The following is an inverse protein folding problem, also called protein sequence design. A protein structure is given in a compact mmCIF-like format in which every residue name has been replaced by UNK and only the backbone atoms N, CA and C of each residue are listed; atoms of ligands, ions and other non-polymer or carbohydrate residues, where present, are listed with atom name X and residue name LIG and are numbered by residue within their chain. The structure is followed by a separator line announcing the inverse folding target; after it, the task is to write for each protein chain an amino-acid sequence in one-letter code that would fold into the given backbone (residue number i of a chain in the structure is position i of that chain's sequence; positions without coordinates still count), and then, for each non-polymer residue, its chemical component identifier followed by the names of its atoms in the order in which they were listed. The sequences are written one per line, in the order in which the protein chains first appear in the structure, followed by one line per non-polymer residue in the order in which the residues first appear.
data_IF_328559055446
#
_entry.id   IF_328559055446
#
_cell.length_a   1.000
_cell.length_b   1.000
_cell.length_c   1.000
_cell.angle_alpha   90.00
_cell.angle_beta   90.00
_cell.angle_gamma   90.00
#
_symmetry.space_group_name_H-M   'P 1'
#
loop_
_entity.id
_entity.type
_entity.pdbx_description
1 polymer ?
#
# COMPACT_ATOMS: atom_id res chain seq x y z
N UNK A 1 -3.98 -16.40 8.55
CA UNK A 1 -3.20 -15.36 8.87
C UNK A 1 -1.89 -15.11 8.02
N UNK A 2 -1.14 -16.24 8.43
CA UNK A 2 0.23 -16.29 7.07
C UNK A 2 -0.02 -15.98 5.65
N UNK A 3 -0.85 -16.44 5.30
CA UNK A 3 -1.32 -16.42 3.46
C UNK A 3 -1.72 -14.73 3.90
N UNK A 4 -2.64 -14.11 4.36
CA UNK A 4 -2.84 -12.76 4.67
C UNK A 4 -1.62 -12.01 4.22
N UNK A 5 -0.71 -12.06 4.97
CA UNK A 5 0.49 -11.49 5.43
C UNK A 5 1.39 -10.90 4.22
N UNK A 6 1.52 -12.57 3.59
CA UNK A 6 2.11 -13.12 2.29
C UNK A 6 1.78 -12.33 1.17
N UNK A 7 0.11 -12.13 0.81
CA UNK A 7 -0.53 -11.13 -0.40
C UNK A 7 -0.21 -9.94 0.16
N UNK A 8 -0.36 -9.34 1.33
CA UNK A 8 0.01 -8.14 1.70
C UNK A 8 1.27 -7.60 1.46
N UNK A 9 2.33 -8.23 1.84
CA UNK A 9 3.71 -8.68 1.52
C UNK A 9 4.17 -8.02 0.06
N UNK A 10 2.71 -8.68 -0.86
CA UNK A 10 3.31 -8.88 -2.64
C UNK A 10 2.72 -8.32 -3.29
N UNK A 11 1.16 -7.33 -2.65
CA UNK A 11 0.28 -7.19 -3.00
C UNK A 11 0.51 -5.15 -2.38
N UNK A 12 0.90 -4.91 -1.62
CA UNK A 12 0.76 -3.38 -1.33
C UNK A 12 1.62 -2.55 -1.57
N UNK A 13 0.51 -1.31 -2.42
CA UNK A 13 1.12 -0.22 -3.05
C UNK A 13 2.30 0.88 -2.54
N UNK A 14 2.27 0.65 -1.51
CA UNK A 14 2.90 1.71 -0.69
C UNK A 14 4.51 0.83 -0.48
N UNK A 15 4.50 -0.76 -0.17
CA UNK A 15 5.90 -1.50 -0.30
C UNK A 15 6.72 -1.30 -1.56
N UNK A 16 5.87 -1.45 -2.24
CA UNK A 16 6.43 -1.18 -3.74
C UNK A 16 6.26 0.31 -4.07
N UNK A 17 6.11 0.82 -3.67
CA UNK A 17 6.50 2.40 -4.23
C UNK A 17 8.54 2.81 -3.00
N UNK A 18 8.17 2.30 -1.95
CA UNK A 18 9.07 2.02 -0.71
C UNK A 18 10.20 1.50 -1.72
N UNK A 19 10.00 0.14 -2.11
CA UNK A 19 11.31 -0.16 -3.13
C UNK A 19 11.43 0.24 -4.37
N UNK A 20 10.65 0.67 -4.49
CA UNK A 20 11.08 1.89 -5.92
C UNK A 20 12.00 3.03 -5.20
N UNK A 21 11.42 3.73 -4.73
CA UNK A 21 12.92 5.05 -4.02
C UNK A 21 13.98 4.14 -3.52
N UNK A 22 14.10 2.56 -2.87
CA UNK A 22 15.17 2.31 -2.54
C UNK A 22 15.97 2.51 -4.15
N UNK A 23 15.52 1.92 -5.09
CA UNK A 23 16.20 1.54 -6.57
C UNK A 23 16.60 2.90 -6.74
N UNK A 24 15.91 4.23 -6.99
CA UNK A 24 16.05 5.38 -7.43
C UNK A 24 17.19 5.97 -6.19
N UNK A 25 16.94 5.93 -5.23
CA UNK A 25 18.65 6.29 -4.36
C UNK A 25 19.77 5.72 -4.70
N UNK A 26 19.36 4.61 -4.74
CA UNK A 26 20.77 3.73 -5.58
C UNK A 26 21.64 3.93 -6.79
N UNK A 27 20.52 4.46 -7.76
CA UNK A 27 20.65 4.95 -8.86
C UNK A 27 21.39 6.35 -8.99
N UNK A 28 20.89 7.32 -7.68
CA UNK A 28 20.85 8.62 -7.44
C UNK A 28 22.71 8.54 -6.68
N UNK A 29 22.99 7.51 -6.27
CA UNK A 29 24.43 7.28 -5.55
C UNK A 29 25.29 6.96 -6.44
N UNK A 30 25.15 6.17 -7.29
CA UNK A 30 25.91 5.58 -8.42
C UNK A 30 25.75 7.00 -9.37
N UNK A 31 24.97 7.48 -9.96
CA UNK A 31 25.23 8.64 -10.04
C UNK A 31 26.62 9.46 -9.75
N UNK A 32 25.88 9.81 -8.87
CA UNK A 32 26.94 10.84 -7.61
C UNK A 32 28.60 10.07 -7.40
N UNK A 33 28.49 8.85 -7.86
CA UNK A 33 29.96 7.94 -8.16
C UNK A 33 30.39 8.24 -9.68
N UNK A 34 29.51 8.36 -9.95
CA UNK A 34 30.30 8.32 -11.94
C UNK A 34 31.13 9.99 -11.64
N UNK A 35 30.35 10.99 -11.40
CA UNK A 35 31.06 12.52 -11.22
C UNK A 35 32.63 12.23 -10.62
N UNK A 36 32.67 10.60 -10.09
CA UNK A 36 34.18 11.30 -9.55
C UNK A 36 35.24 10.84 -10.74
N UNK A 37 34.51 9.65 -11.91
CA UNK A 37 35.40 9.35 -12.33
C UNK A 37 35.59 10.37 -14.34
N UNK A 38 36.40 9.99 -14.87
CA UNK A 38 36.52 10.72 -16.47
C UNK A 38 35.44 10.97 -17.27
N UNK A 39 35.28 12.10 -17.75
CA UNK A 39 34.60 12.63 -18.89
C UNK A 39 34.99 12.35 -19.80
N UNK A 40 34.07 11.99 -20.83
CA UNK A 40 34.82 11.66 -22.58
C UNK A 40 34.10 12.24 -23.33
N UNK A 41 34.24 13.40 -24.13
CA UNK A 41 33.26 14.10 -24.85
C UNK A 41 34.50 13.74 -26.61
N UNK A 42 33.82 13.46 -27.11
CA UNK A 42 33.65 13.27 -28.87
C UNK A 42 33.05 13.90 -29.31
N UNK A 43 33.86 14.89 -30.24
CA UNK A 43 33.09 15.97 -31.24
C UNK A 43 33.65 15.61 -32.47
N UNK A 44 32.71 15.61 -33.27
CA UNK A 44 32.98 15.42 -34.75
C UNK A 44 32.57 17.17 -35.34
N UNK A 45 33.32 17.62 -36.06
CA UNK A 45 33.28 19.32 -37.08
C UNK A 45 33.57 18.69 -37.94
N UNK A 46 32.59 18.89 -38.91
CA UNK A 46 32.50 19.30 -40.31
C UNK A 46 32.38 21.05 -40.83
N UNK A 47 33.50 21.31 -41.51
CA UNK A 47 33.64 22.46 -42.05
C UNK A 47 33.80 23.33 -42.85
N UNK A 48 32.72 23.55 -43.84
CA UNK A 48 32.55 24.04 -45.45
C UNK A 48 33.36 25.92 -45.34
N UNK A 49 34.41 25.99 -45.66
CA UNK A 49 34.62 27.48 -45.85
C UNK A 49 34.62 27.44 -47.47
N UNK A 50 33.87 28.31 -48.03
CA UNK A 50 33.54 28.86 -49.34
C UNK A 50 34.21 30.65 -48.75
N UNK A 51 35.39 30.09 -49.53
CA UNK A 51 36.14 31.78 -49.93
C UNK A 51 35.56 32.47 -50.67
N UNK A 52 34.47 33.92 -50.32
CA UNK A 52 34.23 34.41 -51.33
C UNK A 52 35.17 35.44 -52.03
N UNK A 53 36.51 34.88 -51.57
CA UNK A 53 37.97 35.89 -52.42
C UNK A 53 38.35 34.86 -54.41
N UNK A 54 38.23 35.41 -55.29
CA UNK A 54 38.08 34.98 -56.53
C UNK A 54 39.53 34.00 -56.89
N UNK A 55 39.94 33.57 -55.80
CA UNK A 55 41.25 32.29 -56.05
C UNK A 55 40.88 31.18 -55.03
N UNK A 56 39.84 30.06 -56.29
CA UNK A 56 38.76 29.09 -55.84
C UNK A 56 39.80 27.85 -55.02
N UNK A 57 39.56 27.36 -53.98
CA UNK A 57 39.55 25.93 -53.58
C UNK A 57 38.32 25.92 -52.21
N UNK A 58 37.37 25.67 -52.10
CA UNK A 58 36.79 24.63 -51.41
C UNK A 58 37.33 23.95 -50.40
N UNK A 59 37.61 25.09 -49.48
CA UNK A 59 38.83 24.24 -47.97
C UNK A 59 37.81 23.34 -47.24
N UNK A 60 37.50 22.05 -47.22
CA UNK A 60 36.56 21.03 -45.79
C UNK A 60 37.93 21.30 -44.68
N UNK A 61 37.11 21.50 -43.97
CA UNK A 61 37.96 21.22 -42.68
C UNK A 61 37.24 20.18 -42.12
N UNK A 62 37.72 18.91 -41.54
CA UNK A 62 37.08 17.62 -41.04
C UNK A 62 38.13 17.46 -39.49
N UNK A 63 37.12 17.91 -38.59
CA UNK A 63 38.15 17.56 -37.07
C UNK A 63 37.08 16.94 -36.24
N UNK A 64 38.21 15.87 -36.03
CA UNK A 64 37.42 15.03 -34.92
C UNK A 64 38.02 15.31 -33.94
N UNK A 65 37.69 15.50 -32.15
CA UNK A 65 38.50 15.39 -31.23
C UNK A 65 37.82 14.90 -30.05
N UNK A 66 38.69 13.72 -29.50
CA UNK A 66 38.08 13.19 -28.10
C UNK A 66 38.97 13.69 -26.91
N UNK A 67 38.28 14.32 -26.21
CA UNK A 67 38.65 15.12 -25.13
C UNK A 67 38.60 14.19 -23.72
N UNK A 68 39.34 13.81 -23.00
CA UNK A 68 39.47 13.32 -21.76
C UNK A 68 39.59 14.02 -20.61
N UNK A 69 38.36 14.30 -19.51
CA UNK A 69 38.58 15.26 -18.25
C UNK A 69 38.93 14.71 -17.31
N UNK A 70 39.67 14.30 -16.42
CA UNK A 70 39.88 14.33 -15.19
C UNK A 70 39.50 15.58 -14.07
N UNK A 71 38.20 14.87 -13.13
CA UNK A 71 38.02 16.23 -12.54
C UNK A 71 38.86 15.99 -10.69
N UNK A 72 39.88 16.48 -10.79
CA UNK A 72 41.21 16.37 -9.65
C UNK A 72 40.56 17.35 -8.52
N UNK A 73 40.08 18.60 -9.52
CA UNK A 73 39.67 19.39 -8.25
C UNK A 73 37.95 19.60 -7.62
N UNK A 74 37.50 18.37 -8.47
CA UNK A 74 36.35 18.35 -7.93
C UNK A 74 35.97 17.37 -6.97
N UNK A 75 36.78 16.43 -6.57
CA UNK A 75 36.97 15.80 -5.52
C UNK A 75 36.55 16.20 -3.98
N UNK A 76 36.61 17.49 -3.39
CA UNK A 76 36.30 17.97 -2.99
C UNK A 76 34.68 18.67 -3.20
N UNK A 77 34.92 19.10 -4.07
CA UNK A 77 33.13 19.76 -4.43
C UNK A 77 32.05 18.78 -4.21
N UNK A 78 32.42 17.76 -4.94
CA UNK A 78 31.43 16.32 -5.41
C UNK A 78 30.95 15.87 -3.83
N UNK A 79 31.88 15.84 -2.93
CA UNK A 79 32.11 14.51 -1.70
C UNK A 79 30.76 15.04 -0.68
N UNK A 80 30.49 16.15 -0.70
CA UNK A 80 29.20 16.43 0.37
C UNK A 80 27.75 15.72 -0.66
N UNK A 81 27.90 15.75 -2.01
CA UNK A 81 26.68 15.23 -2.72
C UNK A 81 26.80 13.72 -2.47
N UNK A 82 27.78 13.24 -2.72
CA UNK A 82 28.05 11.65 -2.50
C UNK A 82 27.59 11.16 -0.98
N UNK A 83 28.14 12.27 -0.18
CA UNK A 83 26.92 12.07 1.51
C UNK A 83 25.57 11.93 1.54
N UNK A 84 25.73 12.85 0.92
CA UNK A 84 23.89 13.38 1.15
C UNK A 84 23.02 12.26 0.35
N UNK A 85 23.32 11.47 -0.87
CA UNK A 85 22.94 10.40 -1.45
C UNK A 85 23.07 9.21 -0.47
N UNK A 86 24.11 8.92 -0.10
CA UNK A 86 24.51 7.37 1.11
C UNK A 86 23.79 7.32 1.62
N UNK A 87 23.33 9.05 2.64
CA UNK A 87 22.23 9.02 3.66
C UNK A 87 20.95 8.31 3.14
N UNK A 88 20.98 9.50 2.15
CA UNK A 88 19.29 9.27 1.43
C UNK A 88 19.40 7.81 1.08
N UNK A 89 19.94 6.80 0.33
CA UNK A 89 20.19 5.67 0.76
C UNK A 89 19.85 4.74 1.51
N UNK A 90 20.80 4.89 2.96
CA UNK A 90 20.26 4.99 4.13
C UNK A 90 19.02 4.89 4.80
N UNK A 91 18.56 6.27 4.43
CA UNK A 91 16.72 6.45 5.09
C UNK A 91 15.83 5.73 4.45
N UNK A 92 16.35 5.73 3.13
CA UNK A 92 14.86 4.91 1.79
C UNK A 92 15.07 3.28 2.57
N UNK A 93 16.28 2.76 2.95
CA UNK A 93 16.28 1.45 3.05
C UNK A 93 15.70 1.01 4.68
N UNK A 94 16.05 2.16 5.52
CA UNK A 94 15.55 2.23 6.91
C UNK A 94 13.51 2.50 6.39
N UNK A 95 13.31 3.08 5.90
CA UNK A 95 11.86 3.44 5.29
C UNK A 95 11.41 2.05 4.58
N UNK A 96 11.95 1.56 4.24
CA UNK A 96 11.25 0.34 3.74
C UNK A 96 11.10 -1.00 4.73
N UNK A 97 12.14 -0.79 5.53
CA UNK A 97 12.11 -1.76 6.45
C UNK A 97 10.58 -1.40 7.55
N UNK A 98 10.69 -0.12 7.54
CA UNK A 98 9.53 0.21 8.39
C UNK A 98 8.30 0.28 7.81
N UNK A 99 7.79 0.42 6.75
CA UNK A 99 7.19 -0.51 5.92
C UNK A 99 6.66 -2.20 5.62
N UNK A 100 7.70 -2.28 5.87
CA UNK A 100 7.27 -3.70 5.85
C UNK A 100 6.97 -4.32 7.44
N UNK A 101 7.43 -4.00 8.40
CA UNK A 101 6.76 -4.08 9.64
C UNK A 101 5.51 -3.70 10.04
N UNK A 102 5.15 -2.25 9.13
CA UNK A 102 3.99 -2.08 9.33
C UNK A 102 2.99 -2.63 8.53
N UNK A 103 3.36 -2.70 7.17
CA UNK A 103 2.56 -3.96 6.52
C UNK A 103 2.19 -5.43 7.22
N UNK A 104 3.10 -5.83 7.76
CA UNK A 104 3.00 -7.05 8.41
C UNK A 104 2.18 -6.84 9.62
N UNK A 105 2.02 -5.70 10.12
CA UNK A 105 1.66 -5.58 11.38
C UNK A 105 0.08 -5.42 11.00
N UNK A 106 -0.22 -4.68 10.21
CA UNK A 106 -1.76 -4.16 9.69
C UNK A 106 -2.72 -5.38 8.99
N UNK A 107 -1.66 -6.26 8.24
CA UNK A 107 -1.94 -8.13 8.31
C UNK A 107 -2.43 -8.25 8.91
N UNK A 108 -2.05 -8.62 10.49
CA UNK A 108 -2.28 -9.10 11.34
C UNK A 108 -3.43 -8.75 12.12
N UNK A 109 -3.29 -7.64 12.41
CA UNK A 109 -4.30 -6.41 13.01
C UNK A 109 -5.34 -6.69 12.41
N UNK A 110 -5.95 -6.80 10.83
CA UNK A 110 -7.12 -7.17 10.10
C UNK A 110 -7.50 -8.41 10.42
N UNK A 111 -6.66 -9.71 10.34
CA UNK A 111 -6.74 -10.94 10.55
C UNK A 111 -7.53 -11.04 11.89
N UNK A 112 -6.81 -10.63 13.41
CA UNK A 112 -7.30 -10.43 14.39
C UNK A 112 -9.20 -9.77 14.80
N UNK A 113 -9.04 -8.74 14.08
CA UNK A 113 -10.20 -8.34 14.08
C UNK A 113 -11.16 -9.04 13.67
N UNK A 114 -11.30 -9.93 12.44
CA UNK A 114 -11.75 -10.34 11.28
C UNK A 114 -12.53 -11.79 12.21
N UNK A 115 -11.43 -12.19 12.73
CA UNK A 115 -11.50 -13.56 13.74
C UNK A 115 -12.25 -13.33 15.18
N UNK A 116 -12.80 -11.69 15.64
CA UNK A 116 -12.65 -11.39 16.82
C UNK A 116 -14.62 -11.44 15.98
N UNK A 117 -14.95 -10.87 15.13
CA UNK A 117 -16.36 -9.96 14.92
C UNK A 117 -16.86 -11.15 13.93
N UNK A 118 -16.48 -12.63 13.24
CA UNK A 118 -16.72 -13.88 13.02
C UNK A 118 -17.00 -14.46 14.65
N UNK A 119 -16.34 -14.36 15.45
CA UNK A 119 -16.77 -15.39 16.61
C UNK A 119 -17.87 -14.27 17.38
N UNK A 120 -17.81 -13.18 17.34
CA UNK A 120 -19.41 -12.14 18.35
C UNK A 120 -20.08 -12.45 16.79
N UNK A 121 -20.31 -12.49 16.36
CA UNK A 121 -21.72 -12.98 14.85
C UNK A 121 -22.00 -14.06 15.57
N UNK A 122 -21.00 -14.99 15.62
CA UNK A 122 -21.85 -16.30 16.53
C UNK A 122 -22.36 -16.42 17.29
N UNK A 123 -21.80 -15.11 18.26
CA UNK A 123 -22.66 -15.34 19.57
C UNK A 123 -23.76 -14.65 19.22
N UNK A 124 -23.72 -13.56 18.52
CA UNK A 124 -25.50 -12.71 18.49
C UNK A 124 -26.25 -14.18 17.72
N UNK A 125 -26.05 -14.94 16.63
CA UNK A 125 -26.69 -16.30 16.04
C UNK A 125 -27.22 -16.55 17.50
N UNK A 126 -26.42 -17.29 17.95
CA UNK A 126 -26.85 -18.19 19.26
C UNK A 126 -27.82 -17.38 19.66
N UNK A 127 -27.54 -15.87 20.53
CA UNK A 127 -28.83 -15.30 21.14
C UNK A 127 -29.91 -15.32 20.67
N UNK A 128 -29.76 -14.52 19.71
CA UNK A 128 -31.30 -14.64 18.56
C UNK A 128 -31.98 -15.93 18.41
N UNK A 129 -30.99 -17.05 18.38
CA UNK A 129 -31.86 -18.89 18.42
C UNK A 129 -32.36 -18.72 19.66
N UNK A 130 -31.71 -18.52 21.11
CA UNK A 130 -32.07 -18.53 22.16
C UNK A 130 -33.46 -17.42 22.55
N UNK A 131 -33.59 -16.15 22.28
CA UNK A 131 -34.36 -14.93 22.34
C UNK A 131 -35.75 -15.56 21.34
N UNK A 132 -35.45 -16.26 20.18
CA UNK A 132 -36.83 -16.76 19.80
C UNK A 132 -37.60 -17.89 20.21
N UNK A 133 -36.85 -18.86 20.89
CA UNK A 133 -37.25 -20.28 21.62
C UNK A 133 -37.89 -19.50 23.19
N UNK A 134 -36.82 -18.42 23.85
CA UNK A 134 -37.87 -18.00 24.51
C UNK A 134 -39.09 -17.22 24.59
N UNK A 135 -39.23 -16.72 23.59
CA UNK A 135 -40.24 -15.86 22.68
C UNK A 135 -41.77 -16.65 22.45
N UNK A 136 -41.05 -17.75 21.75
CA UNK A 136 -42.26 -19.04 21.84
C UNK A 136 -42.80 -19.81 23.04
N UNK A 137 -42.04 -20.08 24.12
CA UNK A 137 -42.33 -20.13 25.01
C UNK A 137 -42.99 -19.76 26.21
N UNK A 138 -42.66 -18.31 26.19
CA UNK A 138 -44.06 -17.57 26.65
C UNK A 138 -44.76 -17.14 26.31
N UNK A 139 -45.43 -17.19 24.96
CA UNK A 139 -46.70 -17.23 24.16
C UNK A 139 -47.36 -18.87 24.47
N UNK A 140 -46.91 -19.89 24.49
CA UNK A 140 -47.48 -20.70 24.98
C UNK A 140 -47.46 -20.90 26.55
N UNK A 141 -47.11 -20.31 27.50
CA UNK A 141 -47.38 -20.18 28.54
C UNK A 141 -48.59 -19.41 28.89
N UNK A 142 -48.34 -17.93 27.90
CA UNK A 142 -49.91 -17.15 28.12
C UNK A 142 -50.76 -17.85 27.41
N UNK A 143 -50.79 -18.71 26.31
CA UNK A 143 -52.03 -19.43 25.93
C UNK A 143 -52.39 -20.02 27.02
N UNK A 144 -51.76 -20.53 27.93
CA UNK A 144 -52.25 -21.89 28.52
C UNK A 144 -52.48 -20.80 30.39
N UNK A 145 -52.87 -19.34 29.80
CA UNK A 145 -52.88 -18.67 31.36
C UNK A 145 -51.83 -18.65 32.76
N UNK A 146 -50.78 -19.22 32.12
CA UNK A 146 -49.69 -19.76 33.27
C UNK A 146 -48.64 -17.93 33.14
N UNK A 147 -48.66 -16.91 32.00
CA UNK A 147 -48.41 -15.86 32.30
C UNK A 147 -48.90 -14.37 32.44
N UNK A 148 -48.44 -13.54 32.38
CA UNK A 148 -49.07 -12.23 31.98
C UNK A 148 -48.46 -11.81 29.85
N UNK A 149 -49.46 -10.48 29.64
CA UNK A 149 -48.95 -10.06 28.55
C UNK A 149 -47.48 -9.43 28.76
N UNK A 150 -47.21 -8.80 29.78
CA UNK A 150 -46.55 -8.49 30.23
C UNK A 150 -44.65 -9.16 29.80
N UNK A 151 -45.05 -10.31 30.14
CA UNK A 151 -43.88 -11.45 30.31
C UNK A 151 -43.54 -11.93 28.71
N UNK A 152 -44.65 -11.34 27.46
CA UNK A 152 -44.50 -11.80 26.31
C UNK A 152 -44.13 -10.40 25.62
N UNK A 153 -44.55 -9.50 25.94
CA UNK A 153 -43.83 -8.38 25.40
C UNK A 153 -42.01 -7.98 26.21
N UNK A 154 -41.68 -8.53 27.34
CA UNK A 154 -40.37 -8.56 27.13
C UNK A 154 -39.33 -9.31 26.34
N UNK A 155 -40.32 -10.37 26.11
CA UNK A 155 -39.73 -11.63 25.21
C UNK A 155 -39.43 -10.91 23.97
N UNK A 156 -40.52 -10.47 23.69
CA UNK A 156 -40.50 -9.63 22.22
C UNK A 156 -39.28 -8.75 21.94
N UNK A 157 -39.23 -7.70 22.70
CA UNK A 157 -37.84 -6.60 23.16
C UNK A 157 -36.66 -7.33 22.94
N UNK A 158 -36.78 -8.65 23.52
CA UNK A 158 -35.56 -8.99 23.91
C UNK A 158 -34.74 -9.90 22.60
N UNK A 159 -36.28 -10.59 21.62
CA UNK A 159 -35.91 -10.91 20.47
C UNK A 159 -35.41 -9.54 19.56
N UNK A 160 -36.07 -8.56 19.43
CA UNK A 160 -35.62 -7.61 18.78
C UNK A 160 -34.05 -6.93 19.11
N UNK A 161 -34.21 -7.23 20.14
CA UNK A 161 -32.60 -6.40 20.71
C UNK A 161 -31.90 -7.61 20.26
N UNK A 162 -31.96 -8.91 19.98
CA UNK A 162 -31.17 -9.58 19.68
C UNK A 162 -30.73 -9.63 18.23
N UNK A 163 -31.59 -9.41 17.53
CA UNK A 163 -31.90 -9.33 15.68
C UNK A 163 -31.13 -8.01 15.24
N UNK A 164 -31.22 -7.14 16.41
CA UNK A 164 -30.35 -5.68 16.25
C UNK A 164 -29.01 -6.46 16.17
N UNK A 165 -28.56 -6.63 17.74
CA UNK A 165 -27.17 -7.09 17.62
C UNK A 165 -26.48 -7.94 16.24
N UNK A 166 -27.24 -8.72 15.66
CA UNK A 166 -27.07 -9.74 14.76
C UNK A 166 -26.40 -8.99 13.64
N UNK A 167 -27.73 -8.37 13.46
CA UNK A 167 -27.38 -6.98 12.21
C UNK A 167 -26.49 -6.45 11.85
N UNK A 168 -25.82 -5.69 13.68
CA UNK A 168 -24.96 -4.88 13.84
C UNK A 168 -23.26 -6.05 13.57
N UNK A 169 -23.26 -7.04 13.91
CA UNK A 169 -22.52 -7.74 14.09
C UNK A 169 -21.99 -8.25 12.74
N UNK A 170 -23.27 -8.61 12.05
CA UNK A 170 -22.84 -8.73 10.64
C UNK A 170 -22.70 -8.04 9.70
N UNK A 171 -22.85 -6.80 10.24
CA UNK A 171 -22.00 -5.37 9.24
C UNK A 171 -20.79 -5.48 9.70
N UNK A 172 -20.43 -5.61 10.78
CA UNK A 172 -18.82 -5.55 11.69
C UNK A 172 -17.89 -6.55 10.92
N UNK A 173 -18.57 -7.37 10.58
CA UNK A 173 -17.70 -9.00 9.98
C UNK A 173 -17.62 -8.21 8.73
N UNK A 174 -18.56 -7.78 7.91
CA UNK A 174 -18.36 -7.39 6.18
C UNK A 174 -17.22 -6.20 6.29
N UNK A 175 -17.24 -5.34 7.04
CA UNK A 175 -16.35 -4.13 7.48
C UNK A 175 -14.64 -4.87 7.14
N UNK A 176 -14.57 -5.79 8.75
CA UNK A 176 -13.52 -6.32 8.32
C UNK A 176 -13.34 -7.06 7.40
N UNK A 177 -13.93 -7.86 6.21
CA UNK A 177 -13.26 -8.35 5.63
C UNK A 177 -12.93 -7.47 4.75
N UNK A 178 -13.24 -5.94 4.18
CA UNK A 178 -13.23 -4.85 3.33
C UNK A 178 -11.58 -4.40 3.91
N UNK A 179 -11.62 -4.34 5.07
CA UNK A 179 -10.25 -4.29 5.77
C UNK A 179 -8.90 -5.00 5.26
N UNK A 180 -9.30 -6.44 5.33
CA UNK A 180 -8.46 -7.08 4.59
C UNK A 180 -8.50 -7.02 3.36
N UNK A 181 -9.16 -6.88 2.38
CA UNK A 181 -9.34 -6.79 1.03
C UNK A 181 -8.09 -5.41 0.63
N UNK A 182 -8.66 -4.45 2.02
CA UNK A 182 -7.40 -2.85 1.85
C UNK A 182 -6.06 -3.24 2.01
N UNK A 183 -6.04 -4.10 2.78
CA UNK A 183 -4.85 -4.62 3.28
C UNK A 183 -3.69 -5.21 1.95
N UNK A 184 -4.44 -6.45 1.52
CA UNK A 184 -3.89 -7.19 0.67
C UNK A 184 -3.87 -6.32 -0.59
N UNK A 185 -4.47 -4.79 -0.75
CA UNK A 185 -4.72 -3.97 -1.73
C UNK A 185 -5.85 -5.00 -3.26
N UNK A 186 -6.54 -6.03 -3.04
CA UNK A 186 -7.83 -6.14 -3.68
C UNK A 186 -8.90 -5.76 -3.12
N UNK A 187 -9.01 -4.58 -2.97
CA UNK A 187 -10.33 -3.57 -2.30
C UNK A 187 -10.41 -2.94 -4.08
N UNK A 188 -11.36 -3.69 -5.07
CA UNK A 188 -11.50 -2.35 -6.18
C UNK A 188 -13.06 -1.79 -6.23
N UNK A 189 -12.91 -0.33 -6.53
CA UNK A 189 -13.62 0.71 -6.47
C UNK A 189 -15.01 -0.11 -6.84
N UNK A 190 -15.95 -0.76 -7.87
CA UNK A 190 -16.67 -1.70 -8.16
C UNK A 190 -17.15 -2.25 -7.35
N UNK A 191 -16.19 -2.92 -6.44
CA UNK A 191 -17.07 -4.21 -5.39
C UNK A 191 -17.77 -2.81 -4.31
N UNK A 192 -17.66 -1.83 -4.07
CA UNK A 192 -17.81 -1.23 -3.08
C UNK A 192 -19.60 -0.42 -3.44
N UNK A 193 -19.59 -0.22 -4.89
CA UNK A 193 -20.67 0.17 -5.77
C UNK A 193 -21.50 -0.66 -5.46
N UNK A 194 -21.83 -1.79 -5.81
CA UNK A 194 -22.74 -3.11 -5.90
C UNK A 194 -23.63 -3.28 -4.85
N UNK A 195 -23.00 -2.76 -3.71
CA UNK A 195 -23.63 -3.04 -2.69
C UNK A 195 -25.15 -2.27 -1.52
N UNK A 196 -25.05 -1.41 -2.77
CA UNK A 196 -25.91 -0.11 -2.22
C UNK A 196 -27.34 -0.05 -3.37
N UNK A 197 -27.65 -1.41 -4.09
CA UNK A 197 -29.29 -1.84 -4.99
C UNK A 197 -29.66 -2.22 -4.22
#
# INVERSE_FOLDING_TARGET
MEATVVMALSGNRDLQIAKIDVETAKNDLSSALANFGPTVDAEAKYSDKTDASHTGGNHYEEQIKVTVEFPISGLYMEMPGYLNDRSALDRAINDLALKERDTIKSAKDAWVEYANARTMLSYSENEATIAKELLTIAQKERAADQTDAAAVLAAEEALEGALKDLSDDSMSLLTTVYEILDVINLLEPDMVEDNTR
#
